data_IF_247927714765
#
_entry.id   IF_247927714765
#
_cell.length_a   1.000
_cell.length_b   1.000
_cell.length_c   1.000
_cell.angle_alpha   90.00
_cell.angle_beta   90.00
_cell.angle_gamma   90.00
#
_symmetry.space_group_name_H-M   'P 1'
#
loop_
_entity.id
_entity.type
_entity.pdbx_description
1 polymer ?
#
# COMPACT_ATOMS: atom_id res chain seq x y z
N UNK A 1 2.27 10.54 20.64
CA UNK A 1 3.52 10.38 21.95
C UNK A 1 4.96 10.10 21.97
N UNK A 2 5.64 10.15 20.79
CA UNK A 2 6.74 10.17 21.19
C UNK A 2 7.31 11.90 20.22
N UNK A 3 6.47 12.85 20.30
CA UNK A 3 6.73 14.45 20.33
C UNK A 3 7.85 14.41 19.21
N UNK A 4 7.62 13.47 18.10
CA UNK A 4 9.02 13.63 17.09
C UNK A 4 7.87 13.84 15.59
N UNK A 5 8.84 14.70 14.85
CA UNK A 5 8.50 14.92 13.69
C UNK A 5 8.43 13.27 12.79
N UNK A 6 7.87 13.81 11.28
CA UNK A 6 7.15 12.19 10.79
C UNK A 6 7.47 12.39 9.24
N UNK A 7 8.17 11.65 9.04
CA UNK A 7 7.96 11.43 7.78
C UNK A 7 7.45 10.08 7.08
N UNK A 8 6.22 9.93 6.63
CA UNK A 8 5.08 8.21 5.87
C UNK A 8 5.73 8.06 4.02
N UNK A 9 6.72 7.35 4.18
CA UNK A 9 6.97 6.59 3.14
C UNK A 9 5.57 6.05 1.78
N UNK A 10 5.45 6.31 0.73
CA UNK A 10 4.21 5.62 0.53
C UNK A 10 5.24 5.66 -1.15
N UNK A 11 4.24 4.38 -2.34
CA UNK A 11 5.03 3.82 -3.08
C UNK A 11 4.03 4.15 -3.99
N UNK A 12 2.48 5.01 -4.05
CA UNK A 12 1.67 5.28 -4.73
C UNK A 12 0.89 6.84 -4.52
N UNK A 13 0.73 7.55 -5.40
CA UNK A 13 0.25 8.91 -5.09
C UNK A 13 -1.83 8.48 -4.64
N UNK A 14 -2.03 7.38 -5.02
CA UNK A 14 -3.57 7.16 -4.09
C UNK A 14 -3.24 6.82 -2.76
N UNK A 15 -2.20 6.57 -1.94
CA UNK A 15 -1.73 6.40 -0.67
C UNK A 15 -1.49 7.62 -0.22
N UNK A 16 -0.55 8.21 -1.05
CA UNK A 16 -0.30 9.22 -0.34
C UNK A 16 -1.39 10.65 -0.15
N UNK A 17 -2.60 10.30 -1.17
CA UNK A 17 -3.86 11.34 -0.90
C UNK A 17 -4.41 10.57 0.47
N UNK A 18 -4.83 9.30 0.21
CA UNK A 18 -5.13 8.96 2.01
C UNK A 18 -4.98 8.60 3.05
N UNK A 19 -3.27 8.76 3.29
CA UNK A 19 -2.34 9.15 4.28
C UNK A 19 -2.86 10.58 4.50
N UNK A 20 -2.96 11.44 4.05
CA UNK A 20 -3.20 12.82 4.52
C UNK A 20 -4.91 13.25 4.69
N UNK A 21 -5.59 12.51 4.55
CA UNK A 21 -7.17 12.56 4.26
C UNK A 21 -6.91 11.84 5.98
N UNK A 22 -6.20 10.38 6.24
CA UNK A 22 -6.47 10.07 7.19
C UNK A 22 -6.33 10.44 8.38
N UNK A 23 -4.76 11.45 8.09
CA UNK A 23 -3.89 12.16 9.00
C UNK A 23 -5.07 13.26 9.95
N UNK A 24 -6.13 13.93 8.76
CA UNK A 24 -6.21 14.59 9.04
C UNK A 24 -8.20 14.57 10.36
N UNK A 25 -8.61 13.42 9.97
CA UNK A 25 -9.67 13.11 10.00
C UNK A 25 -9.51 12.61 11.49
N UNK A 26 -8.13 11.36 12.46
CA UNK A 26 -7.54 10.36 13.22
C UNK A 26 -6.71 11.33 14.16
N UNK A 27 -6.13 12.33 14.04
CA UNK A 27 -4.98 13.25 14.96
C UNK A 27 -5.70 14.31 14.95
N UNK A 28 -6.88 14.87 14.82
CA UNK A 28 -7.87 16.03 14.80
C UNK A 28 -5.94 17.49 15.46
N UNK A 29 -5.35 17.19 14.27
CA UNK A 29 -4.06 18.03 14.59
C UNK A 29 -4.58 19.51 13.35
N UNK A 30 -4.03 20.63 13.29
CA UNK A 30 -3.97 21.55 12.24
C UNK A 30 -3.83 21.00 10.71
N UNK A 31 -4.66 21.14 9.78
CA UNK A 31 -4.60 20.34 8.35
C UNK A 31 -2.91 21.09 7.48
N UNK A 32 -2.27 22.70 8.44
CA UNK A 32 -1.50 23.31 7.90
C UNK A 32 -0.02 22.24 8.29
N UNK A 33 -0.07 21.22 9.61
CA UNK A 33 0.99 20.49 10.05
C UNK A 33 1.37 19.11 9.14
N UNK A 34 0.15 19.21 8.27
CA UNK A 34 0.56 17.93 7.54
C UNK A 34 0.58 18.65 6.06
N UNK A 35 2.19 17.81 5.89
CA UNK A 35 2.83 17.96 4.40
C UNK A 35 2.65 17.34 3.39
N UNK A 36 2.95 17.45 2.30
CA UNK A 36 3.16 16.62 1.04
C UNK A 36 4.40 16.62 -0.12
N UNK A 37 5.09 15.47 -0.51
CA UNK A 37 6.15 15.51 -1.01
C UNK A 37 5.58 14.41 -1.84
N UNK A 38 5.27 15.22 -3.28
CA UNK A 38 5.10 14.19 -4.19
C UNK A 38 4.27 14.63 -5.42
N UNK A 39 3.11 13.52 -6.42
CA UNK A 39 1.67 13.95 -7.26
C UNK A 39 2.19 15.48 -7.62
N UNK A 40 3.30 15.94 -8.52
CA UNK A 40 2.99 17.34 -8.49
C UNK A 40 3.34 18.39 -7.35
N UNK A 41 2.79 18.19 -6.22
CA UNK A 41 3.43 18.88 -4.68
C UNK A 41 4.61 18.70 -4.21
N UNK A 42 5.11 19.66 -3.35
CA UNK A 42 6.41 19.86 -2.89
C UNK A 42 6.43 20.82 -2.09
N UNK A 43 5.64 20.58 -0.53
CA UNK A 43 5.23 21.37 0.42
C UNK A 43 5.06 20.94 1.56
N UNK A 44 6.66 20.14 2.36
CA UNK A 44 6.53 19.71 3.52
C UNK A 44 6.25 20.92 4.82
N UNK A 45 6.20 20.23 5.96
CA UNK A 45 5.41 21.35 6.88
C UNK A 45 7.09 20.77 8.27
N UNK A 46 7.59 20.10 7.77
CA UNK A 46 8.90 19.14 9.03
C UNK A 46 8.33 19.32 9.93
N UNK A 47 6.72 18.69 10.45
CA UNK A 47 6.35 17.85 11.50
C UNK A 47 5.37 16.88 11.00
N UNK A 48 4.45 16.71 10.34
CA UNK A 48 3.81 15.19 9.75
C UNK A 48 3.96 15.26 7.97
N UNK A 49 5.09 14.50 7.32
CA UNK A 49 4.56 14.93 5.83
C UNK A 49 5.05 13.32 5.37
N UNK A 50 3.88 13.62 4.10
CA UNK A 50 3.70 12.31 3.52
C UNK A 50 4.41 12.40 2.24
N UNK A 51 5.34 11.60 2.11
CA UNK A 51 6.04 11.66 0.74
C UNK A 51 6.19 10.06 -0.25
N UNK A 52 6.07 10.64 -1.65
CA UNK A 52 6.08 9.60 -2.41
C UNK A 52 7.62 9.17 -2.31
N UNK A 53 7.74 7.88 -2.43
CA UNK A 53 9.97 7.31 -2.63
C UNK A 53 10.07 7.88 -3.49
N UNK A 54 9.68 7.79 -4.90
CA UNK A 54 10.35 7.71 -5.94
C UNK A 54 10.53 9.63 -6.07
N UNK A 55 9.54 10.51 -5.38
CA UNK A 55 10.11 11.97 -5.21
C UNK A 55 10.99 12.48 -4.43
N UNK A 56 11.67 11.01 -3.28
CA UNK A 56 12.92 11.50 -2.69
C UNK A 56 14.12 10.80 -3.44
N UNK A 57 14.19 10.25 -4.28
CA UNK A 57 14.94 9.63 -4.92
C UNK A 57 15.01 10.56 -6.52
N UNK A 58 16.21 11.01 -6.99
CA UNK A 58 16.58 11.41 -8.12
C UNK A 58 18.14 11.32 -8.55
N UNK A 59 18.42 10.78 -9.93
CA UNK A 59 19.40 10.09 -10.44
C UNK A 59 20.32 9.25 -9.34
N UNK A 60 20.03 8.46 -8.21
CA UNK A 60 20.73 7.71 -7.36
C UNK A 60 21.10 8.54 -6.08
N UNK A 61 20.80 10.08 -6.14
CA UNK A 61 20.53 10.51 -4.99
C UNK A 61 19.41 10.90 -3.92
N UNK A 62 19.78 11.01 -2.77
CA UNK A 62 18.35 11.29 -1.75
C UNK A 62 18.42 12.45 -1.63
N UNK A 63 16.92 13.17 -1.38
CA UNK A 63 16.57 14.73 -0.74
C UNK A 63 17.17 14.57 0.44
N UNK A 64 17.90 15.75 0.89
CA UNK A 64 18.47 15.74 2.50
C UNK A 64 17.30 15.75 3.08
N UNK A 65 15.90 16.35 2.96
CA UNK A 65 15.18 16.41 4.11
C UNK A 65 14.77 15.22 4.63
N UNK A 66 15.21 14.03 4.32
CA UNK A 66 14.90 12.75 4.72
C UNK A 66 15.83 12.66 6.16
N UNK A 67 16.63 13.75 6.27
CA UNK A 67 17.49 13.44 7.41
C UNK A 67 16.76 14.07 8.62
N UNK A 68 16.09 15.40 8.02
CA UNK A 68 15.28 15.78 9.18
C UNK A 68 14.33 15.63 10.27
N UNK A 69 14.05 14.03 10.02
CA UNK A 69 13.04 13.61 10.67
C UNK A 69 13.37 12.47 11.37
N UNK A 70 12.71 12.90 12.74
CA UNK A 70 13.43 11.95 13.83
C UNK A 70 12.25 10.50 14.24
N UNK A 71 11.43 10.54 12.95
CA UNK A 71 10.49 9.37 13.05
C UNK A 71 10.34 8.96 11.60
N UNK A 72 10.57 7.91 11.03
CA UNK A 72 10.16 7.29 9.81
C UNK A 72 9.31 6.22 9.98
N UNK A 73 8.02 6.35 8.75
CA UNK A 73 7.03 5.34 8.76
C UNK A 73 6.86 4.86 7.07
N UNK A 74 7.01 3.44 7.19
CA UNK A 74 7.28 3.03 5.70
C UNK A 74 5.98 2.39 5.02
N UNK A 75 5.14 2.72 4.88
CA UNK A 75 3.60 1.74 3.83
C UNK A 75 3.51 1.18 3.08
N UNK A 76 3.31 -0.08 3.12
CA UNK A 76 3.53 -1.41 2.41
C UNK A 76 4.75 -1.26 1.84
N UNK A 77 5.33 -1.72 3.04
CA UNK A 77 6.95 -1.82 3.22
C UNK A 77 7.75 -3.01 2.28
N UNK A 78 6.58 -4.31 2.25
CA UNK A 78 6.57 -5.15 1.21
C UNK A 78 7.09 -4.79 -0.39
N UNK A 79 6.38 -3.81 -0.97
CA UNK A 79 6.88 -2.95 -2.23
C UNK A 79 7.40 -2.43 -2.30
N UNK A 80 8.49 -2.42 -1.49
CA UNK A 80 9.49 -1.41 -1.73
C UNK A 80 10.47 -1.74 -2.43
N UNK A 81 10.93 -0.75 -3.70
CA UNK A 81 12.16 -1.63 -4.04
C UNK A 81 13.63 -1.66 -3.57
N UNK A 82 13.94 -2.43 -2.76
CA UNK A 82 15.39 -2.53 -1.98
C UNK A 82 16.19 -1.59 -2.72
N UNK A 83 16.37 -1.38 -3.41
CA UNK A 83 17.40 0.39 -3.60
C UNK A 83 16.97 1.18 -3.72
N UNK A 84 15.71 1.69 -3.80
CA UNK A 84 15.30 3.29 -3.85
C UNK A 84 14.74 3.10 -2.15
N UNK A 85 14.52 2.09 -1.18
CA UNK A 85 14.48 2.50 0.21
C UNK A 85 15.62 1.99 0.80
N UNK A 86 16.51 1.25 0.49
CA UNK A 86 18.14 1.26 0.85
C UNK A 86 18.45 2.60 0.84
N UNK A 87 18.32 3.41 -0.37
CA UNK A 87 18.97 4.80 -0.31
C UNK A 87 18.79 5.69 1.17
N UNK A 88 17.46 5.61 0.76
CA UNK A 88 16.43 6.58 1.71
C UNK A 88 16.99 6.07 2.93
N UNK A 89 16.77 4.98 3.58
CA UNK A 89 17.04 4.58 4.70
C UNK A 89 18.35 4.47 5.28
N UNK A 90 19.91 4.82 4.66
CA UNK A 90 20.87 5.11 4.33
C UNK A 90 20.71 6.38 4.77
N UNK A 91 20.29 7.31 4.38
CA UNK A 91 20.09 8.39 4.48
C UNK A 91 19.18 9.06 5.80
N UNK A 92 18.91 8.58 6.30
CA UNK A 92 17.69 8.89 7.24
C UNK A 92 18.47 8.51 9.12
N UNK A 93 18.06 9.78 9.60
CA UNK A 93 18.49 9.67 10.69
C UNK A 93 17.57 10.06 11.81
N UNK A 94 16.59 9.26 11.51
CA UNK A 94 15.18 8.90 11.99
C UNK A 94 15.77 7.63 13.30
N UNK A 95 15.39 8.05 14.65
CA UNK A 95 15.78 7.30 15.46
C UNK A 95 14.66 5.89 15.46
N UNK A 96 13.55 6.44 15.29
CA UNK A 96 12.36 5.63 14.93
C UNK A 96 12.18 5.29 13.47
N UNK A 97 11.87 3.95 13.06
CA UNK A 97 11.92 3.12 11.72
C UNK A 97 10.65 1.84 12.20
N UNK A 98 9.28 2.68 11.23
CA UNK A 98 7.94 1.55 12.08
C UNK A 98 7.65 1.33 10.10
N UNK A 99 8.16 0.00 9.88
CA UNK A 99 7.34 -0.65 8.68
C UNK A 99 5.93 -1.08 8.83
N UNK A 100 5.05 -1.16 7.92
CA UNK A 100 3.62 -1.04 8.03
C UNK A 100 3.17 -2.39 6.74
N UNK A 101 3.12 -3.67 6.93
CA UNK A 101 2.20 -4.08 5.67
C UNK A 101 1.51 -5.58 5.98
N UNK A 102 0.65 -5.53 4.92
CA UNK A 102 -0.62 -6.43 5.33
C UNK A 102 0.40 -7.68 4.92
N UNK A 103 1.77 -8.05 4.42
CA UNK A 103 2.35 -9.37 4.27
C UNK A 103 3.76 -9.19 4.31
N UNK A 104 4.16 -10.03 5.25
CA UNK A 104 5.78 -9.78 5.34
C UNK A 104 6.60 -10.48 4.52
N UNK A 105 6.19 -11.78 3.88
CA UNK A 105 7.05 -12.51 2.57
C UNK A 105 6.42 -12.24 1.64
N UNK A 106 7.66 -11.69 1.09
CA UNK A 106 7.77 -11.17 -0.18
C UNK A 106 7.94 -12.73 -1.19
N UNK A 107 7.37 -12.67 -2.24
CA UNK A 107 7.63 -13.85 -3.21
C UNK A 107 9.26 -14.04 -3.71
N UNK A 108 10.14 -13.06 -4.03
CA UNK A 108 11.16 -12.83 -4.18
C UNK A 108 12.53 -12.90 -3.34
N UNK A 109 11.94 -13.44 -2.25
CA UNK A 109 13.25 -13.80 -1.23
C UNK A 109 13.55 -12.79 -0.58
N UNK A 110 13.35 -11.37 -0.63
CA UNK A 110 14.21 -10.00 -0.72
C UNK A 110 13.43 -9.95 1.05
N UNK A 111 12.50 -10.33 1.76
CA UNK A 111 12.13 -10.24 2.95
C UNK A 111 13.34 -9.67 3.90
N UNK A 112 14.38 -10.17 4.56
CA UNK A 112 14.98 -10.27 4.86
C UNK A 112 15.88 -8.56 5.06
N UNK A 113 15.88 -7.74 3.68
CA UNK A 113 16.01 -6.42 4.03
C UNK A 113 14.84 -5.21 4.67
N UNK A 114 13.82 -6.17 4.42
CA UNK A 114 12.76 -5.23 5.57
C UNK A 114 12.92 -5.27 6.97
N UNK A 115 13.26 -6.46 7.31
CA UNK A 115 13.84 -6.72 8.74
C UNK A 115 15.30 -5.79 9.19
N UNK A 116 15.58 -5.85 7.94
CA UNK A 116 17.44 -5.13 8.70
C UNK A 116 16.98 -3.69 8.25
N UNK A 117 15.96 -2.63 7.44
CA UNK A 117 15.86 -1.51 8.00
C UNK A 117 14.61 -1.10 9.21
N UNK A 118 13.79 -2.12 8.75
CA UNK A 118 12.84 -1.92 9.74
C UNK A 118 12.63 -2.47 11.48
N UNK A 119 13.43 -3.31 11.12
CA UNK A 119 13.46 -4.72 12.58
C UNK A 119 12.35 -5.29 12.67
N UNK A 120 12.12 -6.68 13.60
CA UNK A 120 11.56 -7.39 13.55
C UNK A 120 10.05 -7.14 13.46
N UNK A 121 9.56 -7.98 13.37
CA UNK A 121 7.79 -8.19 13.33
C UNK A 121 7.60 -7.68 14.67
N UNK A 122 6.75 -6.64 15.39
CA UNK A 122 6.19 -6.12 16.69
C UNK A 122 5.05 -6.65 16.82
N UNK A 123 4.55 -6.27 16.01
CA UNK A 123 2.90 -6.07 16.17
C UNK A 123 2.19 -6.98 14.65
N UNK A 124 1.56 -8.33 15.06
CA UNK A 124 0.56 -9.13 13.64
C UNK A 124 -0.72 -9.25 14.19
N UNK A 125 -1.71 -8.78 12.82
CA UNK A 125 -3.33 -8.65 13.27
C UNK A 125 -3.40 -9.92 12.52
N UNK A 126 -4.39 -10.94 13.15
CA UNK A 126 -4.82 -11.75 12.36
C UNK A 126 -6.20 -11.95 11.62
N UNK A 127 -6.20 -12.32 10.81
CA UNK A 127 -7.61 -11.80 10.27
C UNK A 127 -9.19 -12.54 10.58
N UNK A 128 -8.22 -13.83 11.31
CA UNK A 128 -9.37 -14.54 12.26
C UNK A 128 -9.93 -14.24 13.10
N UNK A 129 -9.16 -13.35 14.21
CA UNK A 129 -9.17 -12.77 15.38
C UNK A 129 -9.66 -11.35 15.10
N UNK A 130 -9.23 -10.72 13.99
CA UNK A 130 -9.88 -9.40 13.78
C UNK A 130 -11.86 -9.55 13.02
N UNK A 131 -12.05 -10.40 12.35
CA UNK A 131 -13.10 -10.85 11.75
C UNK A 131 -14.55 -11.52 13.02
N UNK A 132 -13.49 -12.28 13.92
CA UNK A 132 -14.36 -12.75 15.24
C UNK A 132 -14.42 -11.17 16.47
N UNK A 133 -13.58 -10.34 16.16
CA UNK A 133 -13.90 -9.24 17.38
C UNK A 133 -14.84 -8.22 16.50
N UNK A 134 -14.88 -7.78 14.88
CA UNK A 134 -16.16 -7.28 14.92
C UNK A 134 -16.98 -7.63 14.27
N UNK A 135 -17.44 -9.01 14.61
CA UNK A 135 -18.70 -9.68 14.35
C UNK A 135 -19.65 -10.01 12.74
N UNK A 136 -18.01 -9.65 11.97
CA UNK A 136 -18.73 -9.68 10.82
C UNK A 136 -18.45 -11.03 10.37
N UNK A 137 -19.35 -11.82 9.76
CA UNK A 137 -19.28 -13.19 9.18
C UNK A 137 -19.11 -13.21 7.85
N UNK A 138 -17.30 -13.64 7.58
CA UNK A 138 -16.69 -13.88 6.24
C UNK A 138 -17.46 -15.46 5.64
N UNK A 139 -18.17 -15.18 4.38
CA UNK A 139 -18.59 -16.31 3.97
C UNK A 139 -18.08 -16.50 2.59
N UNK A 140 -16.99 -17.60 2.23
CA UNK A 140 -16.43 -17.62 0.85
C UNK A 140 -17.55 -18.26 0.23
N UNK A 141 -18.01 -17.96 -1.04
CA UNK A 141 -18.66 -18.94 -1.95
C UNK A 141 -18.10 -18.73 -3.45
N UNK A 142 -17.55 -20.23 -4.06
CA UNK A 142 -17.10 -20.03 -4.95
C UNK A 142 -17.71 -20.01 -6.27
N UNK A 143 -17.38 -19.90 -7.07
CA UNK A 143 -18.61 -19.54 -8.57
C UNK A 143 -17.60 -20.19 -9.64
N UNK A 144 -18.25 -20.62 -10.71
CA UNK A 144 -17.44 -21.29 -11.48
C UNK A 144 -18.20 -20.42 -12.70
N UNK A 145 -17.08 -19.61 -13.28
CA UNK A 145 -17.65 -18.79 -14.71
C UNK A 145 -18.00 -19.84 -16.15
N UNK A 146 -18.27 -19.26 -17.55
CA UNK A 146 -17.97 -19.83 -18.77
C UNK A 146 -17.08 -19.06 -19.68
N UNK A 147 -16.24 -17.52 -18.63
CA UNK A 147 -15.38 -17.30 -19.64
C UNK A 147 -14.53 -18.38 -19.86
N UNK A 148 -14.12 -17.98 -21.25
CA UNK A 148 -12.90 -18.35 -21.64
C UNK A 148 -11.46 -17.40 -22.36
N UNK A 149 -10.20 -17.36 -22.02
CA UNK A 149 -9.87 -16.47 -22.36
C UNK A 149 -9.70 -16.89 -23.92
N UNK A 150 -9.94 -15.28 -24.97
CA UNK A 150 -9.59 -15.41 -25.94
C UNK A 150 -8.55 -15.83 -26.80
N UNK A 151 -8.74 -16.56 -27.86
CA UNK A 151 -7.83 -17.34 -28.14
C UNK A 151 -6.08 -16.95 -28.70
N UNK A 152 -6.23 -15.35 -29.20
CA UNK A 152 -4.89 -14.54 -28.84
C UNK A 152 -4.07 -14.87 -27.79
N UNK A 153 -4.93 -14.37 -26.94
CA UNK A 153 -4.28 -14.36 -25.21
C UNK A 153 -4.09 -15.76 -25.00
N UNK A 154 -4.45 -16.93 -25.11
CA UNK A 154 -4.36 -18.61 -24.99
C UNK A 154 -3.66 -19.17 -25.14
N UNK A 155 -3.17 -18.92 -26.50
CA UNK A 155 -1.86 -19.08 -27.34
C UNK A 155 -0.92 -17.98 -27.38
N UNK A 156 -0.39 -17.25 -26.44
CA UNK A 156 0.48 -16.40 -26.26
C UNK A 156 1.43 -17.39 -24.96
N UNK A 157 2.25 -17.40 -24.85
CA UNK A 157 3.60 -18.40 -24.15
C UNK A 157 3.19 -17.21 -22.83
N UNK A 158 3.46 -15.83 -22.62
CA UNK A 158 2.78 -15.07 -21.53
C UNK A 158 2.00 -13.82 -21.61
N UNK A 159 0.84 -14.35 -21.37
CA UNK A 159 0.04 -13.10 -22.18
C UNK A 159 -0.01 -12.02 -21.40
N UNK A 160 -0.18 -10.59 -22.00
CA UNK A 160 0.01 -9.64 -20.56
C UNK A 160 -1.31 -9.27 -19.82
N UNK A 161 -0.80 -9.30 -18.56
CA UNK A 161 -1.87 -9.18 -17.14
C UNK A 161 -3.47 -8.13 -17.89
N UNK A 162 -2.65 -6.99 -18.17
CA UNK A 162 -4.11 -6.00 -18.56
C UNK A 162 -4.41 -6.48 -19.76
N UNK A 163 -4.39 -7.29 -20.56
CA UNK A 163 -5.22 -7.30 -21.21
C UNK A 163 -6.04 -8.68 -21.14
N UNK A 164 -5.72 -9.70 -20.37
CA UNK A 164 -6.24 -10.69 -19.37
C UNK A 164 -7.43 -9.78 -18.71
N UNK A 165 -7.13 -8.97 -17.78
CA UNK A 165 -8.45 -8.39 -17.46
C UNK A 165 -9.11 -7.04 -17.79
N UNK A 166 -8.75 -7.03 -18.94
CA UNK A 166 -9.18 -6.34 -19.58
C UNK A 166 -10.81 -7.14 -20.44
N UNK A 167 -10.48 -8.52 -20.79
CA UNK A 167 -10.65 -9.68 -21.61
C UNK A 167 -12.18 -9.98 -20.38
N UNK A 168 -11.62 -9.72 -19.48
CA UNK A 168 -12.69 -10.50 -17.78
C UNK A 168 -13.41 -9.66 -17.72
N UNK A 169 -13.00 -8.48 -17.70
CA UNK A 169 -13.75 -6.89 -17.62
C UNK A 169 -15.33 -7.02 -18.72
N UNK A 170 -14.52 -7.43 -20.34
CA UNK A 170 -15.48 -6.99 -21.08
C UNK A 170 -16.53 -8.03 -21.23
N UNK A 171 -16.53 -9.11 -20.32
CA UNK A 171 -17.27 -10.68 -20.49
C UNK A 171 -18.39 -10.21 -19.76
N UNK A 172 -19.76 -10.26 -20.51
CA UNK A 172 -20.75 -9.61 -20.01
C UNK A 172 -21.60 -10.86 -19.55
N UNK A 173 -21.43 -12.25 -19.79
CA UNK A 173 -22.31 -13.56 -18.85
C UNK A 173 -21.32 -13.53 -17.44
N UNK A 174 -20.17 -13.27 -17.42
CA UNK A 174 -19.67 -13.27 -16.05
C UNK A 174 -20.14 -12.34 -15.02
N UNK A 175 -19.81 -10.78 -15.66
CA UNK A 175 -20.66 -10.02 -15.46
C UNK A 175 -22.15 -9.90 -14.63
N UNK A 176 -22.84 -10.45 -15.61
CA UNK A 176 -24.39 -10.86 -15.13
C UNK A 176 -24.24 -11.73 -13.76
N UNK A 177 -23.38 -12.56 -13.85
CA UNK A 177 -23.89 -14.07 -12.96
C UNK A 177 -22.92 -13.18 -11.45
N UNK A 178 -22.28 -12.14 -11.53
CA UNK A 178 -21.57 -11.21 -10.82
C UNK A 178 -22.95 -10.51 -9.91
N UNK A 179 -23.66 -9.61 -11.03
CA UNK A 179 -24.64 -8.88 -10.39
C UNK A 179 -25.86 -9.28 -9.75
N UNK A 180 -26.08 -11.03 -10.77
CA UNK A 180 -27.37 -11.56 -9.42
C UNK A 180 -26.95 -11.97 -8.61
N UNK A 181 -25.72 -12.82 -8.08
CA UNK A 181 -25.40 -12.88 -7.13
C UNK A 181 -24.80 -11.79 -5.97
N UNK A 182 -24.69 -10.44 -6.53
CA UNK A 182 -24.89 -9.55 -5.32
C UNK A 182 -26.50 -8.81 -5.56
N UNK A 183 -27.22 -9.17 -5.66
CA UNK A 183 -28.37 -8.60 -5.81
C UNK A 183 -28.99 -9.89 -5.14
N UNK A 184 -29.11 -11.33 -5.02
CA UNK A 184 -29.20 -12.20 -4.15
C UNK A 184 -28.91 -12.33 -2.92
N UNK A 185 -27.72 -11.78 -2.71
CA UNK A 185 -27.20 -11.50 -1.37
C UNK A 185 -27.67 -10.40 -0.73
N UNK A 186 -28.00 -9.44 -1.08
CA UNK A 186 -28.66 -8.36 -0.50
C UNK A 186 -30.19 -8.46 -0.10
N UNK A 187 -31.12 -9.54 -1.34
CA UNK A 187 -32.06 -9.76 -0.52
C UNK A 187 -32.16 -11.07 0.44
N UNK A 188 -31.03 -11.98 0.86
CA UNK A 188 -30.87 -12.71 1.63
C UNK A 188 -30.92 -11.97 3.14
N UNK A 189 -30.58 -10.79 3.04
CA UNK A 189 -30.27 -10.12 5.16
C UNK A 189 -32.16 -9.61 4.91
#
# INVERSE_FOLDING_TARGET
HRARNTLVLVHRRELLDQWVERLKTFLQIDPKQIGTIGGGKRKPTGVIDVALIQSLVRNGEVDDIVADYGQLIVDECHHLSAASFELVARRTKARYVAGLSATVARKDGHHPIIFMQCGPVRHQVHARSQAAESGIRHRARERHTRFKLPEVLAMAERPAMPAIYTALAGDAGRNDQIFDDVLKSLEAK
#
